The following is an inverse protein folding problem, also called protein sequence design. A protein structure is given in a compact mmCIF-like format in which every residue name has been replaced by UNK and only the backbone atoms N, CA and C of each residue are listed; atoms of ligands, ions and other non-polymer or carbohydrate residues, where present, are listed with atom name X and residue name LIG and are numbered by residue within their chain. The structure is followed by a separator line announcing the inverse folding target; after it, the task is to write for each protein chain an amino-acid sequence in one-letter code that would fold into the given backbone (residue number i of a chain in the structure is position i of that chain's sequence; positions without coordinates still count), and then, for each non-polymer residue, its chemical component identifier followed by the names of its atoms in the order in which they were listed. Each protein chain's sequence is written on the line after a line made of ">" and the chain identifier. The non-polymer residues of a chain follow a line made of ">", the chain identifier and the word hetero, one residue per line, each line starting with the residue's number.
data_IF_647809555353
#
_entry.id   IF_647809555353
#
_cell.length_a   1.000
_cell.length_b   1.000
_cell.length_c   1.000
_cell.angle_alpha   90.00
_cell.angle_beta   90.00
_cell.angle_gamma   90.00
#
_symmetry.space_group_name_H-M   'P 1'
#
loop_
_entity.id
_entity.type
_entity.pdbx_description
1 polymer ?
#
# COMPACT_ATOMS: atom_id res chain seq x y z
N UNK A 1 50.55 -73.76 -10.61
CA UNK A 1 51.49 -74.06 -10.16
C UNK A 1 52.04 -75.11 -11.07
N UNK A 2 53.91 -75.31 -11.01
CA UNK A 2 53.95 -76.19 -12.17
C UNK A 2 55.49 -77.07 -11.90
N UNK A 3 55.75 -78.16 -12.15
CA UNK A 3 57.03 -78.95 -12.52
C UNK A 3 56.76 -80.67 -12.96
N UNK A 4 56.14 -81.16 -13.57
CA UNK A 4 57.45 -81.50 -14.60
C UNK A 4 58.00 -82.57 -14.46
N UNK A 5 57.83 -83.81 -14.40
CA UNK A 5 59.27 -85.09 -14.73
C UNK A 5 58.24 -86.19 -15.23
N UNK A 6 58.83 -87.44 -16.00
CA UNK A 6 59.47 -87.50 -17.08
C UNK A 6 60.12 -88.82 -17.85
N UNK A 7 59.44 -89.43 -18.92
CA UNK A 7 60.53 -89.97 -19.66
C UNK A 7 61.06 -91.28 -19.44
N UNK A 8 61.17 -91.98 -20.66
CA UNK A 8 61.59 -93.74 -20.80
C UNK A 8 60.58 -94.63 -20.84
N UNK A 9 60.68 -95.84 -21.54
CA UNK A 9 61.03 -95.94 -22.99
C UNK A 9 61.31 -97.15 -23.34
N UNK A 10 60.90 -98.03 -24.60
CA UNK A 10 61.38 -98.62 -25.53
C UNK A 10 61.33 -100.24 -25.19
N UNK A 11 61.65 -100.90 -26.31
CA UNK A 11 61.31 -102.41 -26.62
C UNK A 11 60.43 -103.43 -26.10
N UNK A 12 59.86 -104.25 -27.09
CA UNK A 12 60.43 -104.61 -28.22
C UNK A 12 60.63 -105.96 -28.53
N UNK A 13 60.08 -106.50 -29.85
CA UNK A 13 59.30 -107.73 -30.17
C UNK A 13 58.71 -107.91 -31.52
N UNK A 14 59.11 -108.20 -32.14
CA UNK A 14 58.30 -108.57 -33.45
C UNK A 14 58.45 -109.91 -33.80
N UNK A 15 57.01 -110.31 -33.84
CA UNK A 15 56.95 -111.64 -34.54
C UNK A 15 56.14 -111.61 -36.29
N UNK A 16 57.06 -111.98 -37.20
CA UNK A 16 56.52 -111.73 -38.80
C UNK A 16 55.57 -112.99 -38.69
N UNK A 17 54.52 -112.51 -40.16
CA UNK A 17 53.70 -113.49 -41.09
C UNK A 17 52.42 -113.05 -40.96
N UNK A 18 52.18 -112.92 -41.98
CA UNK A 18 50.62 -112.84 -43.12
C UNK A 18 50.39 -111.96 -43.74
N UNK A 19 50.55 -111.23 -44.70
CA UNK A 19 50.22 -110.45 -45.67
C UNK A 19 49.41 -111.91 -46.52
N UNK A 20 47.65 -111.44 -45.76
CA UNK A 20 46.83 -112.08 -47.20
C UNK A 20 46.16 -110.93 -47.90
N UNK A 21 46.19 -111.14 -49.11
CA UNK A 21 45.66 -109.65 -50.09
C UNK A 21 44.58 -109.18 -49.64
N UNK A 22 44.45 -108.44 -49.37
CA UNK A 22 42.63 -107.25 -49.67
C UNK A 22 42.28 -107.27 -50.82
N UNK A 23 41.03 -108.18 -51.59
CA UNK A 23 40.81 -107.62 -52.55
C UNK A 23 40.41 -106.39 -52.70
N UNK A 24 40.00 -106.04 -54.13
CA UNK A 24 40.10 -104.66 -54.77
C UNK A 24 38.20 -104.34 -54.06
N UNK A 25 38.03 -103.27 -53.49
CA UNK A 25 36.81 -102.71 -53.33
C UNK A 25 35.63 -102.83 -54.62
N UNK A 26 34.72 -103.79 -54.45
CA UNK A 26 34.02 -104.15 -55.21
C UNK A 26 33.22 -103.45 -55.38
N UNK A 27 32.38 -102.67 -55.91
CA UNK A 27 31.28 -101.68 -56.44
C UNK A 27 30.09 -101.63 -54.83
N UNK A 28 29.92 -103.35 -54.74
CA UNK A 28 28.90 -103.86 -53.79
C UNK A 28 29.72 -103.29 -52.34
N UNK A 29 30.62 -103.41 -52.20
CA UNK A 29 32.19 -102.57 -50.75
C UNK A 29 31.82 -101.30 -50.56
N UNK A 30 31.69 -100.67 -52.22
CA UNK A 30 31.72 -98.97 -51.77
C UNK A 30 29.82 -98.61 -51.55
N UNK A 31 28.81 -98.95 -52.10
CA UNK A 31 27.62 -99.12 -51.63
C UNK A 31 27.49 -99.51 -50.01
N UNK A 32 28.35 -100.45 -49.78
CA UNK A 32 28.09 -100.98 -47.86
C UNK A 32 28.79 -100.19 -47.36
N UNK A 33 29.69 -99.17 -47.92
CA UNK A 33 30.74 -98.23 -47.04
C UNK A 33 29.82 -97.37 -46.59
N UNK A 34 29.20 -96.38 -48.09
CA UNK A 34 28.05 -95.40 -47.98
C UNK A 34 26.48 -95.71 -47.18
N UNK A 35 25.89 -96.90 -46.88
CA UNK A 35 24.99 -97.42 -46.47
C UNK A 35 25.50 -97.02 -44.60
N UNK A 36 26.67 -98.20 -44.31
CA UNK A 36 27.30 -97.79 -43.11
C UNK A 36 27.52 -96.39 -42.97
N UNK A 37 27.69 -95.05 -43.59
CA UNK A 37 28.21 -94.27 -43.56
C UNK A 37 26.77 -93.07 -43.20
N UNK A 38 25.91 -93.10 -43.68
CA UNK A 38 24.29 -92.79 -43.60
C UNK A 38 24.37 -93.61 -42.51
N UNK A 39 24.33 -95.01 -42.14
CA UNK A 39 23.64 -95.65 -40.67
C UNK A 39 24.89 -94.50 -39.29
N UNK A 40 25.64 -94.41 -39.74
CA UNK A 40 26.84 -93.77 -38.54
C UNK A 40 26.38 -92.29 -38.39
N UNK A 41 26.25 -91.77 -39.79
CA UNK A 41 25.70 -90.05 -38.97
C UNK A 41 24.60 -90.22 -38.75
N UNK A 42 23.57 -91.50 -39.01
CA UNK A 42 22.26 -90.97 -38.00
C UNK A 42 21.55 -91.65 -37.03
N UNK A 43 23.32 -92.49 -36.60
CA UNK A 43 23.62 -93.42 -35.22
C UNK A 43 24.39 -91.77 -34.37
N UNK A 44 25.09 -91.23 -34.80
CA UNK A 44 25.57 -89.58 -34.16
C UNK A 44 24.52 -88.61 -34.20
N UNK A 45 23.56 -88.37 -35.14
CA UNK A 45 22.41 -87.33 -35.01
C UNK A 45 21.94 -88.28 -34.01
N UNK A 46 21.33 -89.53 -33.38
CA UNK A 46 20.86 -89.48 -32.84
C UNK A 46 21.43 -89.41 -30.82
N UNK A 47 23.05 -89.73 -31.05
CA UNK A 47 23.79 -89.54 -29.83
C UNK A 47 23.64 -88.31 -29.24
N UNK A 48 24.09 -87.42 -30.51
CA UNK A 48 23.59 -86.15 -30.22
C UNK A 48 22.15 -85.08 -29.37
N UNK A 49 21.43 -86.33 -30.08
CA UNK A 49 20.02 -86.04 -29.05
C UNK A 49 19.80 -86.46 -27.98
N UNK A 50 20.80 -87.94 -27.84
CA UNK A 50 20.38 -88.41 -26.02
C UNK A 50 21.49 -87.64 -25.36
N UNK A 51 21.98 -87.00 -26.15
CA UNK A 51 22.97 -85.86 -24.91
C UNK A 51 22.04 -84.97 -24.76
N UNK A 52 21.38 -84.18 -25.55
CA UNK A 52 20.52 -82.95 -25.67
C UNK A 52 19.73 -83.07 -24.44
N UNK A 53 18.69 -84.82 -24.51
CA UNK A 53 17.96 -85.14 -23.85
C UNK A 53 18.83 -85.32 -22.09
N UNK A 54 20.05 -85.41 -21.94
CA UNK A 54 20.56 -85.77 -20.75
C UNK A 54 20.78 -84.59 -20.27
N UNK A 55 21.49 -84.13 -21.08
CA UNK A 55 21.48 -82.57 -20.55
C UNK A 55 20.32 -81.51 -19.99
N UNK A 56 19.33 -81.49 -20.81
CA UNK A 56 17.73 -81.15 -20.40
C UNK A 56 17.64 -81.67 -18.78
N UNK A 57 17.40 -83.31 -18.94
CA UNK A 57 17.72 -84.25 -17.87
C UNK A 57 17.90 -83.46 -16.60
N UNK A 58 19.28 -83.74 -16.50
CA UNK A 58 20.25 -83.05 -15.56
C UNK A 58 20.05 -81.77 -15.45
N UNK A 59 19.41 -80.63 -15.62
CA UNK A 59 18.79 -79.31 -15.50
C UNK A 59 17.42 -79.33 -15.01
N UNK A 60 16.56 -79.88 -14.81
CA UNK A 60 15.56 -80.58 -14.73
C UNK A 60 15.93 -81.23 -12.99
N UNK A 61 16.60 -81.90 -12.94
CA UNK A 61 17.10 -82.41 -11.55
C UNK A 61 17.86 -81.42 -10.68
N UNK A 62 18.77 -80.62 -11.50
CA UNK A 62 19.11 -79.30 -10.30
C UNK A 62 18.35 -78.58 -10.58
N UNK A 63 17.32 -78.34 -10.99
CA UNK A 63 16.10 -77.56 -10.72
C UNK A 63 15.40 -78.20 -9.73
N UNK A 64 14.76 -79.15 -9.60
CA UNK A 64 14.12 -79.90 -8.99
C UNK A 64 14.93 -80.48 -7.55
N UNK A 65 15.70 -80.14 -6.96
CA UNK A 65 16.92 -79.92 -5.95
C UNK A 65 16.65 -78.83 -5.44
N UNK A 66 16.35 -77.88 -6.08
CA UNK A 66 16.45 -76.59 -5.91
C UNK A 66 15.44 -75.93 -4.98
N UNK A 67 14.25 -76.68 -6.23
CA UNK A 67 13.01 -76.17 -5.15
C UNK A 67 12.46 -77.37 -4.41
N UNK A 68 13.05 -77.91 -4.30
CA UNK A 68 12.95 -78.98 -3.12
C UNK A 68 13.34 -78.45 -1.85
N UNK A 69 14.41 -77.93 -1.98
CA UNK A 69 15.84 -77.39 -0.65
C UNK A 69 14.99 -76.15 -0.34
N UNK A 70 13.90 -75.11 -1.53
CA UNK A 70 13.58 -74.37 -1.35
C UNK A 70 12.22 -74.24 -0.49
N UNK A 71 11.31 -75.21 -0.68
CA UNK A 71 10.34 -75.40 -0.10
C UNK A 71 10.99 -76.02 1.43
N UNK A 72 11.82 -77.00 1.32
CA UNK A 72 12.29 -77.73 2.82
C UNK A 72 12.61 -76.23 3.66
N UNK A 73 12.96 -75.31 3.25
CA UNK A 73 13.56 -73.85 3.89
C UNK A 73 11.59 -73.42 4.45
N UNK A 74 11.16 -72.71 3.36
CA UNK A 74 9.73 -72.54 3.64
C UNK A 74 8.74 -72.78 4.49
N UNK A 75 8.67 -74.68 5.16
CA UNK A 75 8.49 -75.17 6.27
C UNK A 75 8.83 -75.37 6.83
N UNK A 76 10.40 -75.38 7.03
CA UNK A 76 10.67 -74.87 8.52
C UNK A 76 10.50 -73.09 8.84
N UNK A 77 10.25 -72.61 8.02
CA UNK A 77 10.12 -71.27 8.36
C UNK A 77 8.57 -70.84 9.34
N UNK A 78 7.79 -71.67 8.08
CA UNK A 78 6.22 -71.82 8.54
C UNK A 78 6.39 -72.58 10.65
N UNK A 79 6.75 -73.71 9.98
CA UNK A 79 6.63 -74.84 11.70
C UNK A 79 7.27 -74.07 12.95
N UNK A 80 8.19 -72.68 12.27
CA UNK A 80 9.23 -71.48 13.72
C UNK A 80 7.76 -70.68 14.30
N UNK A 81 7.06 -69.94 12.87
CA UNK A 81 6.42 -68.95 13.02
C UNK A 81 5.26 -69.80 13.97
N UNK A 82 4.72 -71.00 13.89
CA UNK A 82 3.74 -71.77 14.68
C UNK A 82 4.24 -71.76 16.10
N UNK A 83 5.58 -72.46 16.38
CA UNK A 83 5.80 -72.08 17.06
C UNK A 83 5.82 -71.20 17.97
N UNK A 84 6.37 -69.91 17.79
CA UNK A 84 6.53 -68.96 17.91
C UNK A 84 5.05 -68.47 18.63
N UNK A 85 3.47 -68.82 18.16
CA UNK A 85 2.22 -68.14 17.91
C UNK A 85 2.24 -69.50 19.60
N UNK A 86 2.75 -70.43 19.66
CA UNK A 86 1.79 -71.40 20.18
C UNK A 86 2.66 -70.79 22.21
N UNK A 87 3.97 -70.16 21.53
CA UNK A 87 4.74 -69.94 23.22
C UNK A 87 3.95 -68.33 23.26
N UNK A 88 3.70 -67.42 22.29
CA UNK A 88 2.71 -66.47 22.58
C UNK A 88 1.56 -66.87 23.65
N UNK A 89 0.76 -68.02 23.25
CA UNK A 89 -0.25 -68.30 23.78
C UNK A 89 -0.15 -69.06 25.12
N UNK A 90 1.24 -69.65 25.28
CA UNK A 90 1.58 -70.56 26.25
C UNK A 90 2.07 -69.53 27.76
N UNK A 91 2.18 -68.35 27.07
CA UNK A 91 2.83 -67.45 27.98
C UNK A 91 1.85 -66.36 28.31
N UNK A 92 0.32 -66.60 27.76
CA UNK A 92 -0.38 -65.54 28.06
C UNK A 92 -1.50 -66.14 28.92
N UNK A 93 -1.63 -65.77 30.17
CA UNK A 93 -1.88 -66.10 31.69
C UNK A 93 -3.43 -66.06 31.48
N UNK A 94 -3.93 -67.49 31.82
CA UNK A 94 -5.55 -67.47 31.76
C UNK A 94 -6.08 -66.45 32.96
N UNK A 95 -6.25 -65.39 32.45
CA UNK A 95 -7.21 -63.84 33.11
C UNK A 95 -8.41 -64.11 33.94
N UNK A 96 -8.76 -64.50 34.72
CA UNK A 96 -9.39 -64.75 36.08
C UNK A 96 -11.08 -63.77 35.28
N UNK A 97 -12.51 -64.44 35.71
CA UNK A 97 -13.88 -63.65 35.63
C UNK A 97 -13.02 -62.02 36.36
N UNK A 98 -12.49 -62.19 37.90
CA UNK A 98 -12.03 -61.18 38.45
C UNK A 98 -11.44 -60.15 38.25
N UNK A 99 -10.13 -60.68 37.20
CA UNK A 99 -9.68 -59.80 36.60
C UNK A 99 -9.96 -59.11 35.55
N UNK A 100 -11.25 -59.59 34.64
CA UNK A 100 -12.15 -58.92 33.94
C UNK A 100 -12.92 -57.93 34.32
N UNK A 101 -13.51 -58.37 35.39
CA UNK A 101 -14.40 -57.25 36.48
C UNK A 101 -13.64 -56.06 36.81
N UNK A 102 -12.19 -56.41 37.70
CA UNK A 102 -11.32 -55.35 38.28
C UNK A 102 -10.89 -54.48 36.97
N UNK A 103 -10.21 -54.58 35.69
CA UNK A 103 -10.35 -54.32 34.85
C UNK A 103 -11.71 -53.29 33.89
N UNK A 104 -12.60 -53.51 33.90
CA UNK A 104 -13.62 -53.05 33.33
C UNK A 104 -14.19 -52.10 34.52
N UNK A 105 -14.35 -52.06 35.83
CA UNK A 105 -14.43 -51.39 36.82
C UNK A 105 -13.25 -50.19 36.56
N UNK A 106 -12.06 -50.34 36.49
CA UNK A 106 -11.33 -49.46 36.82
C UNK A 106 -11.16 -48.55 34.86
N UNK A 107 -11.42 -49.03 33.78
CA UNK A 107 -12.17 -49.03 32.67
C UNK A 107 -12.82 -46.90 33.17
N UNK A 108 -14.22 -48.11 33.49
CA UNK A 108 -15.16 -47.58 34.11
C UNK A 108 -15.26 -45.90 35.05
N UNK A 109 -13.91 -46.37 35.95
CA UNK A 109 -13.39 -45.34 36.85
C UNK A 109 -12.69 -44.18 36.04
N UNK A 110 -11.52 -44.47 34.42
CA UNK A 110 -10.95 -43.52 33.92
C UNK A 110 -12.01 -43.05 33.10
N UNK A 111 -12.85 -43.43 32.57
CA UNK A 111 -14.39 -42.99 31.67
C UNK A 111 -14.75 -41.88 32.57
N UNK A 112 -15.30 -41.85 33.87
CA UNK A 112 -16.05 -41.28 34.37
C UNK A 112 -14.51 -40.25 34.81
N UNK A 113 -13.97 -40.36 35.21
CA UNK A 113 -13.13 -39.58 35.22
C UNK A 113 -12.83 -38.27 34.40
N UNK A 114 -12.80 -39.51 32.84
CA UNK A 114 -12.50 -38.41 31.81
C UNK A 114 -13.83 -37.64 31.57
N UNK A 115 -14.97 -37.95 31.76
CA UNK A 115 -16.63 -37.36 31.61
C UNK A 115 -16.19 -36.08 32.58
N UNK A 116 -15.60 -35.96 33.79
CA UNK A 116 -15.88 -35.15 34.70
C UNK A 116 -14.87 -33.63 34.17
N UNK A 117 -13.60 -34.04 34.01
CA UNK A 117 -12.75 -33.39 33.11
C UNK A 117 -13.30 -32.77 31.89
N UNK A 118 -14.23 -33.22 30.80
CA UNK A 118 -15.02 -32.63 29.98
C UNK A 118 -15.90 -31.88 30.56
N UNK A 119 -16.56 -32.05 31.16
CA UNK A 119 -17.96 -31.19 32.14
C UNK A 119 -17.14 -30.35 32.50
N UNK A 120 -16.07 -30.09 33.43
CA UNK A 120 -15.21 -29.20 33.60
C UNK A 120 -14.95 -27.93 32.95
N UNK A 121 -14.03 -28.29 32.16
CA UNK A 121 -13.27 -28.29 30.63
C UNK A 121 -14.83 -27.17 29.85
N UNK A 122 -15.85 -27.56 29.51
CA UNK A 122 -16.71 -27.06 28.89
C UNK A 122 -17.76 -26.39 29.82
N UNK A 123 -17.27 -26.17 31.43
CA UNK A 123 -17.64 -24.99 32.27
C UNK A 123 -16.85 -23.96 32.10
N UNK A 124 -15.52 -24.32 32.16
CA UNK A 124 -14.53 -22.73 31.98
C UNK A 124 -14.40 -22.47 30.69
N UNK A 125 -15.01 -23.07 29.49
CA UNK A 125 -15.14 -22.60 28.20
C UNK A 125 -16.30 -21.70 28.21
N UNK A 126 -17.56 -22.08 28.52
CA UNK A 126 -18.86 -21.10 28.65
C UNK A 126 -17.84 -19.98 29.38
N UNK A 127 -17.57 -20.02 30.44
CA UNK A 127 -17.18 -18.93 31.36
C UNK A 127 -16.16 -17.83 30.57
N UNK A 128 -15.28 -18.46 29.72
CA UNK A 128 -14.15 -17.56 29.02
C UNK A 128 -15.20 -17.18 27.74
N UNK A 129 -16.40 -18.00 27.03
CA UNK A 129 -17.06 -17.07 25.90
C UNK A 129 -17.88 -16.19 26.37
N UNK A 130 -18.53 -16.08 28.01
CA UNK A 130 -19.01 -15.17 28.72
C UNK A 130 -18.03 -13.68 28.74
N UNK A 131 -16.95 -14.28 29.04
CA UNK A 131 -16.07 -12.82 29.44
C UNK A 131 -15.69 -12.52 27.74
N UNK A 132 -15.24 -13.45 27.02
CA UNK A 132 -15.14 -12.58 25.82
C UNK A 132 -16.51 -11.61 25.02
N UNK A 133 -17.51 -12.47 25.00
CA UNK A 133 -19.03 -11.31 24.79
C UNK A 133 -19.25 -10.45 25.89
N UNK A 134 -18.45 -10.29 26.94
CA UNK A 134 -18.35 -9.17 27.83
C UNK A 134 -17.00 -7.65 26.96
N UNK A 135 -16.30 -8.22 26.78
CA UNK A 135 -14.75 -7.79 26.10
C UNK A 135 -15.52 -7.14 24.84
N UNK A 136 -16.20 -8.04 23.82
CA UNK A 136 -16.79 -7.34 22.71
C UNK A 136 -17.43 -6.11 22.57
N UNK A 137 -18.50 -6.65 23.78
CA UNK A 137 -19.63 -5.26 23.51
C UNK A 137 -19.02 -3.95 24.48
N UNK A 138 -18.41 -4.35 25.25
CA UNK A 138 -17.26 -2.99 25.60
C UNK A 138 -16.29 -2.20 24.71
N UNK A 139 -15.16 -2.93 23.77
CA UNK A 139 -15.32 -2.99 22.48
C UNK A 139 -16.15 -1.97 21.06
N UNK A 140 -16.62 -2.55 21.27
CA UNK A 140 -18.30 -2.39 20.14
C UNK A 140 -18.81 -0.92 20.86
N UNK A 141 -19.02 -0.68 21.85
CA UNK A 141 -19.42 0.77 22.69
C UNK A 141 -18.08 1.64 22.46
N UNK A 142 -16.48 1.51 22.29
CA UNK A 142 -15.59 1.88 22.28
C UNK A 142 -15.51 2.40 20.90
N UNK A 143 -15.58 1.40 19.94
CA UNK A 143 -15.75 1.36 18.54
C UNK A 143 -16.88 2.81 18.50
N UNK A 144 -17.76 2.37 18.65
CA UNK A 144 -18.86 3.66 18.35
C UNK A 144 -18.63 5.09 18.95
N UNK A 145 -18.21 5.08 19.86
CA UNK A 145 -17.47 6.38 20.52
C UNK A 145 -16.19 7.03 19.53
N UNK A 146 -14.92 5.97 19.32
CA UNK A 146 -14.41 6.51 17.96
C UNK A 146 -15.41 6.70 16.81
N UNK A 147 -16.17 6.47 16.03
CA UNK A 147 -16.63 6.89 14.54
C UNK A 147 -17.52 7.56 15.07
N UNK A 148 -18.11 8.06 15.69
CA UNK A 148 -19.18 9.38 16.47
C UNK A 148 -19.48 9.85 17.38
N UNK A 149 -19.10 9.31 18.67
CA UNK A 149 -18.51 10.08 19.89
C UNK A 149 -17.70 10.74 19.82
N UNK A 150 -16.59 11.07 19.19
CA UNK A 150 -15.43 11.64 19.21
C UNK A 150 -16.02 13.26 18.51
N UNK A 151 -16.58 12.58 17.15
CA UNK A 151 -16.85 13.38 15.87
C UNK A 151 -18.09 14.75 16.48
N UNK A 152 -18.74 13.85 17.35
CA UNK A 152 -19.76 15.16 17.89
C UNK A 152 -19.31 15.81 18.88
N UNK A 153 -18.38 14.91 20.14
CA UNK A 153 -17.77 15.83 21.11
C UNK A 153 -16.87 17.00 20.84
N UNK A 154 -16.25 16.41 19.70
CA UNK A 154 -15.30 17.74 18.99
C UNK A 154 -16.34 18.87 18.67
N UNK A 155 -17.22 18.51 17.99
CA UNK A 155 -18.42 19.42 16.87
C UNK A 155 -18.87 20.33 18.30
N UNK A 156 -19.30 19.99 19.98
CA UNK A 156 -19.62 20.40 20.37
C UNK A 156 -18.51 21.12 21.80
N UNK A 157 -17.24 21.09 21.47
CA UNK A 157 -16.24 21.65 21.89
C UNK A 157 -15.52 22.60 21.60
N UNK A 158 -16.06 22.91 19.74
CA UNK A 158 -15.83 23.60 18.64
C UNK A 158 -16.76 24.82 18.93
N UNK A 159 -18.39 24.67 18.88
CA UNK A 159 -19.42 25.55 19.29
C UNK A 159 -19.37 26.04 20.64
N UNK A 160 -18.43 25.29 21.79
CA UNK A 160 -18.59 26.20 23.18
C UNK A 160 -17.25 26.90 22.85
N UNK A 161 -16.31 26.70 22.15
CA UNK A 161 -14.76 28.00 21.73
C UNK A 161 -15.47 28.45 21.12
N UNK A 162 -16.88 28.85 19.82
CA UNK A 162 -16.97 29.46 19.18
C UNK A 162 -17.97 30.75 19.91
N UNK A 163 -18.74 30.35 20.91
CA UNK A 163 -18.95 30.60 21.66
C UNK A 163 -18.58 31.59 23.02
N UNK A 164 -17.67 31.15 23.27
CA UNK A 164 -16.98 31.79 24.17
C UNK A 164 -16.06 33.01 23.62
N UNK A 165 -15.77 32.54 22.13
CA UNK A 165 -14.95 33.81 21.37
C UNK A 165 -16.03 35.38 21.48
N UNK A 166 -17.47 34.85 20.76
CA UNK A 166 -18.55 35.59 20.79
C UNK A 166 -18.79 36.19 21.70
N UNK A 167 -19.18 35.34 23.09
CA UNK A 167 -19.02 36.43 24.36
C UNK A 167 -17.87 37.40 24.88
N UNK A 168 -16.51 37.23 24.62
CA UNK A 168 -15.61 37.44 24.83
C UNK A 168 -15.31 38.83 23.72
N UNK A 169 -16.12 39.13 22.49
CA UNK A 169 -16.06 40.35 21.76
C UNK A 169 -17.39 40.96 22.31
N UNK A 170 -18.25 40.31 22.74
CA UNK A 170 -19.52 41.02 22.96
C UNK A 170 -18.95 41.67 24.36
N UNK A 171 -18.55 41.33 25.36
CA UNK A 171 -17.72 42.06 26.48
C UNK A 171 -16.57 43.24 26.41
N UNK A 172 -16.30 42.82 24.64
CA UNK A 172 -15.09 43.85 24.56
C UNK A 172 -15.75 45.02 23.78
N UNK A 173 -16.98 44.82 23.10
CA UNK A 173 -17.52 46.04 22.78
C UNK A 173 -18.61 46.67 23.34
N UNK A 174 -19.24 45.67 24.48
CA UNK A 174 -19.92 46.55 25.58
C UNK A 174 -18.74 47.41 26.67
N UNK A 175 -17.97 46.62 27.15
CA UNK A 175 -16.85 47.83 27.78
C UNK A 175 -16.15 48.52 27.00
N UNK A 176 -15.96 48.42 25.22
CA UNK A 176 -15.65 50.19 24.66
C UNK A 176 -16.72 51.16 24.52
N UNK A 177 -18.51 50.79 24.83
CA UNK A 177 -19.12 51.41 24.48
C UNK A 177 -19.22 51.83 26.10
N UNK A 178 -18.59 51.31 27.13
CA UNK A 178 -18.62 51.84 28.51
C UNK A 178 -17.85 52.83 28.58
N UNK A 179 -17.00 52.61 28.00
CA UNK A 179 -15.75 53.55 28.31
C UNK A 179 -16.12 54.86 27.21
N UNK A 180 -16.28 55.07 26.24
CA UNK A 180 -16.58 55.81 25.64
C UNK A 180 -17.89 56.33 26.12
N UNK A 181 -18.43 55.82 26.87
CA UNK A 181 -19.90 56.62 27.40
C UNK A 181 -19.17 57.69 28.89
N UNK A 182 -18.02 56.80 29.39
CA UNK A 182 -17.46 57.42 31.14
C UNK A 182 -16.57 58.59 30.16
N UNK A 183 -15.70 58.09 29.07
CA UNK A 183 -15.20 59.48 28.46
C UNK A 183 -15.91 60.76 28.29
N UNK A 184 -17.03 60.67 27.44
CA UNK A 184 -17.81 61.57 26.78
C UNK A 184 -18.65 62.42 28.06
N UNK A 185 -19.21 61.28 29.31
CA UNK A 185 -19.81 61.96 30.59
C UNK A 185 -18.64 62.93 31.07
N UNK A 186 -16.92 62.82 31.10
CA UNK A 186 -15.78 63.18 32.16
C UNK A 186 -15.71 64.28 30.87
N UNK A 187 -15.81 64.07 30.13
CA UNK A 187 -15.76 65.50 28.96
C UNK A 187 -16.74 66.52 28.84
N UNK A 188 -17.93 66.39 29.19
CA UNK A 188 -19.00 66.95 29.05
C UNK A 188 -18.74 67.66 30.64
N UNK A 189 -18.60 66.78 31.74
CA UNK A 189 -18.44 67.45 33.19
C UNK A 189 -17.23 68.52 33.03
N UNK A 190 -16.32 68.11 32.88
CA UNK A 190 -14.37 69.29 31.95
C UNK A 190 -15.32 70.32 31.57
N UNK A 191 -16.11 70.36 30.09
CA UNK A 191 -15.96 71.17 29.81
C UNK A 191 -16.79 72.12 30.51
N UNK A 192 -18.26 71.55 30.84
CA UNK A 192 -18.81 72.27 32.08
C UNK A 192 -18.13 73.22 33.30
N UNK A 193 -17.12 71.95 33.62
CA UNK A 193 -16.27 72.69 35.03
C UNK A 193 -15.31 73.98 34.63
N UNK A 194 -15.08 73.86 33.03
CA UNK A 194 -13.95 75.02 32.47
C UNK A 194 -14.87 76.47 32.47
N UNK A 195 -16.01 75.79 31.61
CA UNK A 195 -16.65 77.24 31.13
C UNK A 195 -17.43 77.95 32.43
N UNK A 196 -17.84 77.20 33.54
CA UNK A 196 -18.40 77.82 34.98
C UNK A 196 -16.97 78.46 35.69
N UNK A 197 -15.98 77.77 35.51
CA UNK A 197 -14.83 78.64 36.23
C UNK A 197 -14.37 79.92 35.80
N UNK A 198 -14.69 80.01 34.57
CA UNK A 198 -14.31 81.01 33.23
C UNK A 198 -15.24 82.25 33.57
N UNK A 199 -16.59 82.00 33.86
CA UNK A 199 -17.88 82.66 33.99
C UNK A 199 -17.36 83.10 35.72
N UNK A 200 -16.70 82.64 36.44
CA UNK A 200 -16.28 82.94 37.12
C UNK A 200 -14.91 83.81 37.23
N UNK A 201 -13.79 83.59 36.76
CA UNK A 201 -12.82 84.46 36.14
C UNK A 201 -13.32 85.69 35.96
N UNK A 202 -14.35 85.99 34.83
CA UNK A 202 -14.70 86.63 34.63
C UNK A 202 -15.48 87.58 35.37
N UNK A 203 -16.48 87.44 36.10
CA UNK A 203 -17.19 87.79 36.95
C UNK A 203 -16.52 88.12 38.43
N UNK A 204 -14.95 87.62 38.56
CA UNK A 204 -14.09 88.26 39.34
C UNK A 204 -13.59 89.41 39.18
N UNK A 205 -13.06 89.17 37.83
CA UNK A 205 -12.45 90.48 36.99
C UNK A 205 -13.05 91.67 37.00
N UNK A 206 -13.86 91.34 36.56
CA UNK A 206 -15.45 92.50 36.21
C UNK A 206 -15.40 93.14 37.66
N UNK A 207 -15.97 92.54 38.91
CA UNK A 207 -15.76 92.93 39.97
C UNK A 207 -14.51 93.84 40.65
N UNK A 208 -13.31 93.28 39.70
CA UNK A 208 -12.03 93.68 40.31
C UNK A 208 -11.91 95.26 39.64
N UNK A 209 -12.44 95.09 38.72
CA UNK A 209 -12.14 96.57 37.16
C UNK A 209 -13.13 97.83 38.36
N UNK A 210 -14.23 96.75 38.78
CA UNK A 210 -15.32 97.68 39.33
C UNK A 210 -15.31 98.35 40.62
N UNK A 211 -13.83 98.13 41.13
CA UNK A 211 -13.66 98.22 42.89
C UNK A 211 -12.55 98.92 42.21
N UNK A 212 -11.86 99.48 41.03
CA UNK A 212 -10.49 100.22 40.64
C UNK A 212 -11.06 101.89 40.75
N UNK A 213 -10.36 102.76 40.89
CA UNK A 213 -10.78 104.29 40.99
C UNK A 213 -10.91 104.59 39.34
N UNK A 214 -11.76 105.60 38.98
CA UNK A 214 -11.59 105.69 37.22
C UNK A 214 -10.37 106.29 36.57
N UNK A 215 -9.59 106.44 37.15
CA UNK A 215 -8.30 106.89 36.35
C UNK A 215 -7.88 105.29 36.07
N UNK A 216 -7.54 104.33 37.15
CA UNK A 216 -6.81 103.03 36.44
C UNK A 216 -8.48 102.57 35.71
N UNK A 217 -9.49 102.45 35.67
CA UNK A 217 -10.29 101.79 35.52
C UNK A 217 -10.58 102.16 33.76
N UNK A 218 -10.00 103.26 33.13
CA UNK A 218 -10.13 104.23 31.76
C UNK A 218 -8.94 103.64 31.21
N UNK A 219 -7.58 103.29 31.51
CA UNK A 219 -6.09 102.67 31.51
C UNK A 219 -6.36 101.05 31.14
N UNK A 220 -7.27 100.45 31.82
CA UNK A 220 -7.64 99.02 31.29
C UNK A 220 -8.57 99.17 30.47
N UNK A 221 -9.26 99.71 30.23
CA UNK A 221 -9.91 99.60 28.87
C UNK A 221 -9.04 100.53 27.36
N UNK A 222 -8.73 101.33 27.92
CA UNK A 222 -8.23 102.20 26.74
C UNK A 222 -6.39 100.54 26.68
N UNK A 223 -6.13 99.79 27.11
CA UNK A 223 -4.97 98.82 26.93
C UNK A 223 -5.76 97.44 26.38
N UNK A 224 -7.12 97.10 26.62
CA UNK A 224 -7.45 96.39 25.84
C UNK A 224 -8.25 96.73 24.94
N UNK A 225 -9.18 98.07 24.30
CA UNK A 225 -8.54 98.31 23.08
C UNK A 225 -7.47 98.29 22.18
N UNK A 226 -6.13 98.91 22.57
CA UNK A 226 -5.08 99.08 21.85
C UNK A 226 -4.76 97.38 21.94
N UNK A 227 -4.82 96.62 22.49
CA UNK A 227 -4.76 94.93 22.45
C UNK A 227 -5.47 94.55 21.13
N UNK A 228 -6.83 94.99 21.18
CA UNK A 228 -7.51 94.65 19.52
C UNK A 228 -7.00 95.57 18.44
N UNK A 229 -6.47 96.23 18.70
CA UNK A 229 -6.24 97.02 17.09
C UNK A 229 -4.69 96.58 16.83
N UNK A 230 -4.01 96.22 18.00
CA UNK A 230 -2.53 95.59 17.49
C UNK A 230 -2.58 94.36 17.02
N UNK A 231 -3.35 93.61 17.07
CA UNK A 231 -3.87 92.29 16.61
C UNK A 231 -4.71 92.54 15.46
N UNK A 232 -5.61 93.11 15.03
CA UNK A 232 -6.07 93.51 13.98
C UNK A 232 -4.97 94.17 13.01
N UNK A 233 -4.19 95.12 12.94
CA UNK A 233 -2.94 95.49 12.63
C UNK A 233 -1.67 94.28 12.12
N UNK A 234 -1.58 93.13 13.17
CA UNK A 234 -0.72 92.22 12.88
C UNK A 234 -1.28 91.64 11.69
N UNK A 235 -2.38 90.97 11.98
CA UNK A 235 -2.93 90.32 10.99
C UNK A 235 -3.27 90.74 9.53
N UNK A 236 -3.36 92.31 9.16
CA UNK A 236 -3.16 93.24 8.20
C UNK A 236 -1.73 93.41 7.90
N UNK A 237 -0.22 93.49 8.73
CA UNK A 237 0.51 92.84 8.41
C UNK A 237 1.25 92.44 7.60
N UNK A 238 0.68 90.97 8.09
CA UNK A 238 1.13 89.67 7.37
C UNK A 238 0.44 89.48 6.01
N UNK A 239 -1.00 90.18 6.20
CA UNK A 239 -1.41 89.60 4.74
C UNK A 239 -0.84 90.54 3.98
N UNK A 240 -0.38 91.40 4.31
CA UNK A 240 0.26 93.03 2.71
C UNK A 240 1.37 92.16 2.78
N UNK A 241 2.36 91.57 3.66
CA UNK A 241 3.49 91.07 3.62
C UNK A 241 3.55 89.87 2.47
N UNK A 242 2.81 88.48 2.88
CA UNK A 242 2.25 87.58 1.78
C UNK A 242 1.70 88.24 0.08
N UNK A 243 1.29 89.00 0.07
CA UNK A 243 1.28 89.86 -1.05
C UNK A 243 2.23 90.37 -1.86
N UNK A 244 3.30 90.97 -1.17
CA UNK A 244 4.31 91.43 -1.50
C UNK A 244 5.35 90.66 -1.86
N UNK A 245 5.90 89.47 -0.91
CA UNK A 245 6.20 88.31 -1.43
C UNK A 245 5.74 87.42 -2.46
N UNK A 246 4.59 87.17 -3.12
CA UNK A 246 4.03 86.96 -4.38
C UNK A 246 4.09 87.99 -5.21
N UNK A 247 3.81 89.01 -5.04
CA UNK A 247 4.67 89.92 -6.29
C UNK A 247 5.97 90.02 -6.29
N UNK A 248 6.71 89.54 -5.55
CA UNK A 248 8.16 89.60 -5.81
C UNK A 248 8.51 88.13 -6.17
N UNK A 249 8.18 87.07 -5.97
CA UNK A 249 7.75 85.82 -6.85
C UNK A 249 7.57 86.21 -8.13
N UNK A 250 6.14 86.64 -8.51
CA UNK A 250 5.91 87.30 -9.97
C UNK A 250 6.70 88.24 -10.79
N UNK A 251 6.96 89.04 -10.01
CA UNK A 251 8.21 89.71 -10.75
C UNK A 251 9.82 89.26 -11.02
N UNK A 252 9.95 88.54 -10.14
CA UNK A 252 11.29 87.61 -10.73
C UNK A 252 10.78 86.53 -11.29
N UNK A 253 9.77 86.08 -11.48
CA UNK A 253 9.43 84.93 -12.82
C UNK A 253 9.31 86.13 -13.73
N UNK A 254 8.72 86.65 -14.51
CA UNK A 254 8.66 87.90 -15.54
C UNK A 254 9.86 88.14 -16.18
N UNK A 255 10.56 88.70 -15.14
CA UNK A 255 12.07 88.83 -15.24
C UNK A 255 12.61 87.92 -15.50
N UNK A 256 12.59 86.51 -14.82
CA UNK A 256 13.27 85.40 -15.54
C UNK A 256 13.02 85.05 -16.90
N UNK A 257 11.68 85.10 -17.44
CA UNK A 257 11.18 84.76 -18.84
C UNK A 257 11.75 86.01 -19.49
N UNK A 258 11.68 86.99 -19.21
CA UNK A 258 11.98 88.15 -19.93
C UNK A 258 13.65 87.97 -20.51
N UNK A 259 14.37 87.44 -19.50
CA UNK A 259 15.94 87.07 -19.64
C UNK A 259 15.93 85.97 -20.83
N UNK A 260 14.95 85.06 -20.34
CA UNK A 260 15.14 84.23 -21.66
C UNK A 260 14.79 84.48 -22.43
N UNK A 261 13.05 85.05 -23.10
CA UNK A 261 13.05 85.55 -24.57
C UNK A 261 14.04 86.32 -25.06
N UNK A 262 15.05 86.77 -24.52
CA UNK A 262 16.43 87.98 -24.59
C UNK A 262 17.25 86.74 -25.20
N UNK A 263 17.57 86.20 -24.12
CA UNK A 263 18.56 85.01 -24.73
C UNK A 263 18.33 83.94 -25.92
N UNK A 264 17.01 83.84 -26.00
CA UNK A 264 16.08 83.33 -27.34
C UNK A 264 16.07 84.37 -28.58
N UNK A 265 15.96 85.87 -28.61
CA UNK A 265 16.62 86.50 -29.48
C UNK A 265 17.53 87.02 -30.04
N UNK A 266 18.68 86.26 -28.81
CA UNK A 266 20.19 86.47 -29.21
C UNK A 266 20.44 85.25 -29.78
N UNK A 267 19.83 84.38 -29.57
CA UNK A 267 20.36 82.31 -29.90
C UNK A 267 19.86 83.22 -31.23
N UNK A 268 19.01 83.41 -31.95
CA UNK A 268 18.02 83.52 -33.13
C UNK A 268 18.73 85.05 -34.04
N UNK A 269 19.09 85.88 -33.72
CA UNK A 269 19.43 86.53 -34.33
C UNK A 269 21.19 86.28 -34.46
N UNK A 270 21.78 85.36 -33.54
CA UNK A 270 23.17 84.43 -33.58
C UNK A 270 23.15 83.83 -34.86
N UNK A 271 22.05 83.03 -34.86
CA UNK A 271 21.72 81.83 -35.93
C UNK A 271 22.05 82.60 -37.39
N UNK A 272 20.76 83.77 -37.10
CA UNK A 272 20.41 84.48 -38.30
C UNK A 272 21.89 84.92 -38.77
N UNK A 273 22.97 85.54 -38.09
CA UNK A 273 24.32 86.25 -38.30
C UNK A 273 25.16 84.16 -39.30
N UNK A 274 25.14 83.50 -38.35
CA UNK A 274 25.85 82.35 -38.65
C UNK A 274 25.17 82.24 -40.17
N UNK A 275 23.74 81.38 -40.22
CA UNK A 275 23.61 81.52 -41.47
C UNK A 275 23.86 81.85 -42.69
N UNK A 276 24.57 83.73 -42.82
CA UNK A 276 24.79 84.45 -43.53
C UNK A 276 26.55 84.31 -43.93
N UNK A 277 26.75 83.26 -43.19
CA UNK A 277 28.51 82.84 -43.18
C UNK A 277 28.34 81.30 -43.48
N UNK A 278 26.96 80.91 -43.57
CA UNK A 278 27.14 79.42 -44.37
C UNK A 278 27.55 78.90 -45.21
N UNK A 279 26.88 80.14 -46.21
CA UNK A 279 26.94 80.39 -47.45
C UNK A 279 28.27 80.43 -48.09
N UNK A 280 28.99 80.98 -47.12
CA UNK A 280 30.37 81.48 -47.80
C UNK A 280 31.51 80.54 -47.02
N UNK A 281 31.50 79.24 -46.41
CA UNK A 281 32.07 77.83 -46.53
C UNK A 281 33.01 78.14 -45.93
N UNK A 282 33.29 78.79 -44.72
CA UNK A 282 33.93 78.88 -43.45
C UNK A 282 33.42 78.57 -42.68
N UNK A 283 34.09 77.29 -42.07
CA UNK A 283 33.79 76.44 -40.48
C UNK A 283 33.62 77.49 -39.23
N UNK A 284 33.20 77.99 -38.46
CA UNK A 284 33.27 79.36 -37.40
C UNK A 284 32.67 78.47 -35.87
N UNK A 285 33.12 76.70 -36.18
CA UNK A 285 32.05 76.29 -34.58
C UNK A 285 33.03 76.42 -33.82
N UNK A 286 34.50 77.04 -34.06
CA UNK A 286 35.69 77.09 -33.05
C UNK A 286 36.39 78.34 -32.59
N UNK A 287 35.11 78.84 -31.66
CA UNK A 287 35.28 80.07 -30.81
C UNK A 287 35.01 79.80 -29.62
N UNK A 288 35.05 79.21 -28.80
CA UNK A 288 34.44 79.17 -27.18
C UNK A 288 35.28 80.13 -26.55
N UNK A 289 34.72 81.24 -26.31
CA UNK A 289 35.40 82.61 -25.59
C UNK A 289 34.59 82.81 -24.37
N UNK A 290 33.14 81.84 -23.75
CA UNK A 290 32.59 82.72 -23.02
C UNK A 290 32.55 81.72 -21.58
N UNK A 291 32.95 80.40 -21.79
CA UNK A 291 32.89 79.18 -20.89
C UNK A 291 34.06 79.07 -19.58
N UNK A 292 35.04 80.44 -19.74
CA UNK A 292 35.95 80.67 -19.12
C UNK A 292 35.84 81.15 -17.86
N UNK A 293 34.93 82.35 -18.03
CA UNK A 293 34.34 83.65 -16.66
C UNK A 293 33.91 82.95 -15.94
N UNK A 294 32.78 81.88 -16.04
CA UNK A 294 31.32 81.36 -15.27
C UNK A 294 32.01 80.58 -13.93
N UNK A 295 33.52 79.70 -13.69
CA UNK A 295 34.00 79.39 -13.14
C UNK A 295 34.53 80.05 -12.07
N UNK A 296 34.50 81.40 -12.30
CA UNK A 296 35.40 82.60 -11.22
C UNK A 296 34.48 83.21 -10.02
N UNK A 297 33.56 83.77 -9.89
CA UNK A 297 32.91 83.62 -9.15
C UNK A 297 32.06 82.98 -9.09
N UNK A 298 32.59 82.53 -7.17
CA UNK A 298 32.05 81.26 -6.35
C UNK A 298 32.75 82.19 -4.69
N UNK A 299 32.07 82.96 -4.39
CA UNK A 299 32.33 84.17 -3.25
C UNK A 299 30.88 84.38 -2.51
N UNK A 300 30.26 84.46 -1.33
CA UNK A 300 31.25 83.51 0.01
C UNK A 300 29.87 83.39 0.55
N UNK A 301 29.55 82.49 1.34
CA UNK A 301 28.56 82.27 2.87
C UNK A 301 29.02 82.56 3.68
N UNK A 302 28.14 83.44 4.17
CA UNK A 302 28.28 83.57 5.76
C UNK A 302 27.05 84.20 6.24
N UNK A 303 26.12 83.39 6.68
CA UNK A 303 25.33 83.28 8.39
C UNK A 303 23.80 84.49 8.25
N UNK A 304 22.65 83.90 8.78
CA UNK A 304 22.57 82.83 9.51
C UNK A 304 21.12 83.38 9.64
N UNK A 305 20.34 81.72 10.12
CA UNK A 305 18.92 81.79 10.93
C UNK A 305 17.85 82.11 9.51
N UNK A 306 17.32 80.88 9.04
CA UNK A 306 15.95 80.57 9.59
C UNK A 306 15.25 79.28 9.07
N UNK A 307 14.62 78.68 10.00
CA UNK A 307 13.95 77.54 9.87
C UNK A 307 13.11 76.94 8.49
N UNK A 308 14.07 75.88 7.97
CA UNK A 308 13.14 74.34 7.67
C UNK A 308 11.88 74.38 8.16
N UNK A 309 11.03 74.66 7.35
CA UNK A 309 9.50 74.53 7.66
C UNK A 309 9.51 73.09 7.01
N UNK A 310 9.51 71.71 7.10
CA UNK A 310 8.73 71.01 6.32
C UNK A 310 7.14 71.05 5.97
N UNK A 311 6.58 71.13 4.74
CA UNK A 311 5.10 70.76 4.15
C UNK A 311 5.13 69.54 4.03
N UNK A 312 3.98 68.98 4.40
CA UNK A 312 3.73 67.45 4.17
C UNK A 312 3.73 67.53 2.50
N UNK A 313 4.11 65.93 2.03
CA UNK A 313 3.79 65.47 0.39
C UNK A 313 2.09 65.04 0.87
N UNK A 314 0.90 66.31 1.08
CA UNK A 314 -0.01 65.59 -0.10
C UNK A 314 -0.09 65.35 -1.02
N UNK A 315 -0.35 64.31 -1.43
CA UNK A 315 -0.77 63.86 -2.98
C UNK A 315 -1.62 64.33 -3.47
N UNK A 316 -1.19 65.60 -4.41
CA UNK A 316 -2.96 65.96 -5.28
C UNK A 316 -1.78 66.17 -6.43
N UNK A 317 -2.38 65.56 -7.58
CA UNK A 317 -1.88 65.07 -9.10
C UNK A 317 -1.88 66.46 -9.93
N UNK A 318 -0.77 66.81 -10.25
CA UNK A 318 -0.52 67.78 -11.67
C UNK A 318 -1.25 67.00 -12.80
N UNK A 319 -2.40 67.79 -13.71
CA UNK A 319 -2.96 67.06 -14.97
C UNK A 319 -1.99 66.83 -15.93
N UNK A 320 -1.46 65.78 -16.29
CA UNK A 320 -0.65 65.68 -17.53
C UNK A 320 -1.04 66.21 -18.76
N UNK A 321 -0.24 66.85 -19.75
CA UNK A 321 -1.19 66.81 -20.64
C UNK A 321 -1.32 65.80 -21.63
N UNK A 322 -3.01 66.31 -22.68
CA UNK A 322 -3.16 65.02 -23.53
C UNK A 322 -2.63 64.45 -24.41
N UNK A 323 -2.06 63.25 -24.38
CA UNK A 323 -1.85 62.82 -25.88
C UNK A 323 -2.87 62.36 -26.54
N UNK A 324 -2.40 62.12 -27.98
CA UNK A 324 -3.02 61.47 -29.03
C UNK A 324 -3.69 60.43 -29.14
N UNK A 325 -5.06 60.99 -30.07
CA UNK A 325 -6.52 60.30 -30.32
C UNK A 325 -6.07 58.17 -30.41
N UNK A 326 -4.77 58.07 -31.16
CA UNK A 326 -4.44 56.72 -31.30
C UNK A 326 -4.30 55.72 -30.76
N UNK A 327 -3.74 56.45 -29.70
CA UNK A 327 -3.42 55.01 -28.43
C UNK A 327 -4.69 54.46 -27.64
N UNK A 328 -5.54 55.19 -27.51
CA UNK A 328 -7.06 55.05 -26.80
C UNK A 328 -7.33 54.01 -27.67
N UNK A 329 -7.41 53.60 -29.25
CA UNK A 329 -7.99 52.91 -29.90
C UNK A 329 -7.75 51.19 -29.53
N UNK A 330 -6.04 50.79 -29.18
CA UNK A 330 -5.84 49.54 -29.28
C UNK A 330 -5.74 48.79 -27.87
N UNK A 331 -6.42 49.46 -27.23
CA UNK A 331 -6.10 48.83 -25.45
C UNK A 331 -7.99 48.28 -25.14
N UNK A 332 -9.04 48.79 -26.13
CA UNK A 332 -10.25 48.24 -26.02
C UNK A 332 -10.51 46.91 -26.62
N UNK A 333 -9.62 46.18 -27.34
CA UNK A 333 -9.64 44.94 -27.80
C UNK A 333 -9.40 43.58 -26.37
N UNK A 334 -8.56 43.79 -25.81
CA UNK A 334 -8.11 43.23 -25.03
C UNK A 334 -8.82 42.31 -23.54
N UNK A 335 -9.42 43.19 -23.02
CA UNK A 335 -10.62 42.46 -21.79
C UNK A 335 -11.93 42.77 -22.08
N UNK A 336 -12.79 41.92 -22.43
CA UNK A 336 -14.18 41.42 -22.15
C UNK A 336 -14.21 39.92 -22.32
N UNK A 337 -15.14 39.75 -21.18
CA UNK A 337 -15.92 38.06 -21.17
C UNK A 337 -14.82 37.05 -21.47
N UNK A 338 -14.42 36.01 -20.23
CA UNK A 338 -15.59 35.38 -19.38
C UNK A 338 -16.21 34.17 -19.51
N UNK A 339 -16.16 32.90 -19.31
CA UNK A 339 -16.84 31.14 -19.42
C UNK A 339 -18.16 31.15 -18.63
N UNK A 340 -18.29 29.58 -18.39
CA UNK A 340 -18.17 28.81 -19.38
C UNK A 340 -19.70 27.98 -19.69
N UNK A 341 -20.07 26.56 -20.03
CA UNK A 341 -19.50 25.24 -19.17
C UNK A 341 -19.19 24.24 -20.29
N UNK A 342 -18.86 22.93 -19.62
CA UNK A 342 -18.92 21.86 -19.75
C UNK A 342 -19.93 20.73 -20.40
N UNK A 343 -19.02 19.80 -20.83
CA UNK A 343 -19.65 18.58 -20.59
C UNK A 343 -19.06 17.18 -21.35
N UNK A 344 -19.22 16.06 -20.80
CA UNK A 344 -19.05 14.59 -21.08
C UNK A 344 -18.59 14.01 -22.35
N UNK A 345 -17.58 13.16 -22.43
CA UNK A 345 -17.78 11.69 -23.41
C UNK A 345 -17.35 10.78 -22.72
N UNK A 346 -18.20 9.87 -22.77
CA UNK A 346 -18.22 8.10 -21.98
C UNK A 346 -17.63 7.20 -23.52
N UNK A 347 -17.31 5.95 -23.39
CA UNK A 347 -17.15 4.54 -23.64
C UNK A 347 -15.76 4.26 -24.26
N UNK A 348 -16.01 3.01 -24.99
CA UNK A 348 -16.34 2.12 -24.50
C UNK A 348 -14.99 0.54 -25.01
N UNK A 349 -14.92 -0.49 -24.29
CA UNK A 349 -15.12 -1.73 -25.25
C UNK A 349 -13.50 -2.10 -25.41
N UNK A 350 -13.23 -3.66 -25.67
CA UNK A 350 -13.76 -4.92 -25.32
C UNK A 350 -12.72 -5.76 -25.42
N UNK A 351 -12.77 -7.14 -24.69
CA UNK A 351 -12.22 -8.61 -24.45
C UNK A 351 -11.74 -9.65 -25.81
N UNK A 352 -11.38 -10.10 -25.51
CA UNK A 352 -10.67 -11.62 -26.24
C UNK A 352 -9.21 -12.20 -25.17
N UNK A 353 -9.37 -13.23 -25.01
CA UNK A 353 -10.30 -14.57 -24.67
C UNK A 353 -9.39 -15.87 -24.40
N UNK A 354 -10.34 -17.00 -24.68
CA UNK A 354 -9.45 -18.22 -24.36
C UNK A 354 -9.75 -19.19 -23.34
N UNK A 355 -9.75 -20.85 -23.66
CA UNK A 355 -11.00 -21.92 -23.52
C UNK A 355 -10.13 -23.21 -23.20
N UNK A 356 -10.67 -24.15 -23.26
CA UNK A 356 -10.48 -25.90 -23.03
C UNK A 356 -9.20 -26.13 -21.94
N UNK A 357 -9.50 -27.59 -21.68
CA UNK A 357 -10.07 -28.64 -21.50
C UNK A 357 -10.41 -29.84 -20.37
N UNK A 358 -11.80 -30.88 -21.00
CA UNK A 358 -11.55 -31.50 -19.34
C UNK A 358 -12.49 -32.88 -20.33
N UNK A 359 -11.58 -34.05 -20.78
CA UNK A 359 -12.24 -34.85 -20.72
C UNK A 359 -11.03 -36.23 -20.55
N UNK A 360 -10.94 -36.51 -20.13
CA UNK A 360 -9.52 -37.81 -20.09
C UNK A 360 -10.18 -38.86 -18.99
N UNK A 361 -11.41 -39.00 -18.93
CA UNK A 361 -11.96 -40.17 -17.82
C UNK A 361 -12.12 -41.70 -18.67
N UNK A 362 -12.25 -41.60 -19.49
CA UNK A 362 -13.50 -42.58 -19.86
C UNK A 362 -12.79 -43.96 -20.72
N UNK A 363 -11.61 -43.94 -21.42
CA UNK A 363 -10.70 -45.34 -21.76
C UNK A 363 -10.43 -46.37 -21.32
N UNK A 364 -11.08 -46.46 -20.29
CA UNK A 364 -9.63 -47.74 -19.42
C UNK A 364 -10.83 -48.77 -18.93
N UNK A 365 -11.92 -49.22 -19.91
CA UNK A 365 -12.72 -50.40 -19.30
C UNK A 365 -12.69 -51.47 -20.29
N UNK A 366 -12.15 -51.64 -21.39
CA UNK A 366 -11.88 -52.52 -21.81
C UNK A 366 -10.59 -53.81 -21.57
N UNK A 367 -10.92 -54.93 -20.88
CA UNK A 367 -10.15 -55.89 -20.27
C UNK A 367 -9.26 -56.67 -21.35
N UNK A 368 -7.99 -56.73 -21.64
CA UNK A 368 -7.09 -57.56 -22.04
C UNK A 368 -7.02 -58.63 -21.58
N UNK A 369 -7.08 -60.05 -22.51
CA UNK A 369 -7.22 -61.52 -22.30
C UNK A 369 -5.77 -62.06 -21.60
N UNK A 370 -5.91 -62.41 -21.08
CA UNK A 370 -4.05 -62.86 -19.97
C UNK A 370 -3.67 -64.47 -20.52
N UNK A 371 -2.67 -64.19 -20.99
CA UNK A 371 -1.78 -65.20 -21.79
C UNK A 371 -1.18 -66.23 -20.99
N UNK A 372 -1.75 -67.55 -21.32
CA UNK A 372 -1.05 -69.00 -20.83
C UNK A 372 0.23 -69.17 -20.57
N UNK A 373 0.97 -68.35 -21.60
CA UNK A 373 3.35 -68.49 -21.44
C UNK A 373 3.51 -68.01 -20.13
N UNK A 374 2.68 -67.79 -19.02
CA UNK A 374 3.75 -67.23 -18.09
C UNK A 374 3.72 -68.20 -16.78
N UNK A 375 2.79 -68.94 -16.77
CA UNK A 375 2.80 -70.36 -16.06
C UNK A 375 4.17 -71.37 -16.41
N UNK A 376 4.72 -70.79 -17.79
CA UNK A 376 6.32 -71.60 -17.44
C UNK A 376 7.33 -70.29 -17.47
N UNK A 377 6.76 -69.18 -17.30
CA UNK A 377 8.51 -68.59 -16.71
C UNK A 377 8.65 -68.31 -15.13
N UNK A 378 8.02 -68.77 -14.07
CA UNK A 378 7.61 -68.92 -12.62
C UNK A 378 9.22 -69.42 -12.28
N UNK A 379 10.05 -68.10 -12.04
CA UNK A 379 10.94 -69.27 -11.15
C UNK A 379 10.94 -69.30 -9.80
N UNK A 380 12.07 -69.02 -8.75
CA UNK A 380 11.76 -69.76 -7.78
C UNK A 380 10.54 -68.98 -7.28
N UNK A 381 10.52 -69.76 -5.91
CA UNK A 381 9.22 -69.51 -5.45
C UNK A 381 8.44 -68.28 -4.32
N UNK A 382 9.33 -67.72 -4.53
CA UNK A 382 8.99 -65.75 -4.10
C UNK A 382 8.25 -65.92 -2.81
N UNK A 383 8.02 -65.55 -1.52
CA UNK A 383 6.58 -65.11 -1.13
C UNK A 383 5.36 -64.20 -1.72
N UNK A 384 4.80 -64.50 -2.34
CA UNK A 384 3.68 -63.19 -2.96
C UNK A 384 2.96 -62.77 -1.73
N UNK A 385 3.82 -62.20 -0.77
CA UNK A 385 3.59 -61.30 0.36
C UNK A 385 1.92 -60.37 -0.57
N UNK A 386 0.72 -60.88 0.27
CA UNK A 386 -0.68 -59.84 -0.34
C UNK A 386 -0.80 -58.63 0.15
N UNK A 387 -0.28 -57.57 -0.12
CA UNK A 387 -0.86 -56.17 -0.29
C UNK A 387 -2.29 -56.40 -0.21
N UNK A 388 -2.74 -55.60 1.24
CA UNK A 388 -4.23 -54.94 1.26
C UNK A 388 -3.94 -53.69 1.00
N UNK A 389 -4.53 -53.25 -0.25
CA UNK A 389 -4.40 -51.68 -0.07
C UNK A 389 -6.25 -50.81 -0.06
N UNK A 390 -6.37 -51.01 1.35
CA UNK A 390 -7.77 -50.56 1.43
C UNK A 390 -7.97 -48.65 1.15
N UNK A 391 -8.76 -48.23 -0.22
CA UNK A 391 -9.32 -46.79 -0.11
C UNK A 391 -10.20 -46.32 0.43
N UNK A 392 -10.22 -45.51 1.45
CA UNK A 392 -11.23 -45.14 2.01
C UNK A 392 -11.98 -44.60 1.52
N UNK A 393 -13.17 -44.54 0.69
CA UNK A 393 -14.71 -44.21 0.83
C UNK A 393 -15.20 -43.22 1.77
N UNK A 394 -15.77 -42.48 1.39
CA UNK A 394 -16.82 -41.16 2.13
C UNK A 394 -17.58 -42.28 2.76
N UNK A 395 -17.94 -42.17 3.88
CA UNK A 395 -19.04 -42.15 4.43
C UNK A 395 -20.06 -41.35 4.34
N UNK A 396 -21.13 -41.97 3.54
CA UNK A 396 -22.40 -41.88 2.74
C UNK A 396 -23.35 -41.18 4.08
N UNK A 397 -22.79 -40.54 4.50
CA UNK A 397 -24.25 -39.85 5.63
C UNK A 397 -26.08 -40.13 5.21
N UNK A 398 -26.33 -40.60 5.49
CA UNK A 398 -28.00 -41.23 5.46
C UNK A 398 -28.63 -40.27 5.41
N UNK A 399 -29.51 -39.77 4.11
CA UNK A 399 -29.96 -38.77 4.11
C UNK A 399 -31.31 -39.24 5.06
N UNK A 400 -31.90 -38.07 5.59
CA UNK A 400 -33.01 -38.26 6.42
C UNK A 400 -34.33 -39.03 5.57
N UNK A 401 -34.96 -40.05 6.55
CA UNK A 401 -35.93 -40.76 5.69
C UNK A 401 -36.95 -39.94 5.29
N UNK A 402 -37.72 -40.30 4.41
CA UNK A 402 -39.14 -39.71 3.68
C UNK A 402 -39.84 -39.91 4.93
N UNK A 403 -41.04 -38.59 5.50
CA UNK A 403 -42.32 -39.00 5.93
C UNK A 403 -42.58 -40.13 5.82
N UNK A 404 -42.97 -40.81 4.65
CA UNK A 404 -43.82 -41.36 4.18
C UNK A 404 -43.02 -43.00 5.02
N UNK A 405 -41.34 -43.09 4.80
CA UNK A 405 -40.44 -44.19 4.84
C UNK A 405 -41.02 -43.94 6.59
N UNK A 406 -40.97 -43.31 7.31
CA UNK A 406 -41.22 -43.22 8.61
C UNK A 406 -42.55 -44.01 9.13
N UNK A 407 -43.38 -43.44 8.65
CA UNK A 407 -44.86 -44.30 8.47
C UNK A 407 -44.97 -45.71 8.30
N UNK A 408 -43.97 -45.80 7.04
CA UNK A 408 -43.39 -47.60 6.79
C UNK A 408 -42.98 -48.52 7.71
N UNK A 409 -42.61 -47.79 8.78
CA UNK A 409 -41.59 -48.24 9.62
C UNK A 409 -42.96 -48.59 10.95
N UNK A 410 -43.24 -47.55 11.24
CA UNK A 410 -44.25 -48.04 12.28
C UNK A 410 -45.83 -49.27 11.79
N UNK A 411 -45.51 -49.71 10.71
CA UNK A 411 -46.61 -51.16 10.20
C UNK A 411 -45.89 -51.88 10.93
N UNK A 412 -46.12 -52.66 12.02
CA UNK A 412 -45.67 -53.91 12.46
C UNK A 412 -46.81 -54.79 11.84
N UNK A 413 -45.96 -55.61 11.37
CA UNK A 413 -46.53 -56.79 11.22
C UNK A 413 -46.49 -58.38 12.27
N UNK A 414 -47.39 -57.59 13.53
CA UNK A 414 -47.30 -58.88 14.92
C UNK A 414 -47.81 -60.12 14.42
N UNK A 415 -47.53 -60.55 13.12
CA UNK A 415 -48.15 -61.84 12.78
C UNK A 415 -46.86 -62.50 11.41
N UNK A 416 -45.31 -62.19 11.75
CA UNK A 416 -44.48 -63.53 10.92
C UNK A 416 -45.12 -64.76 11.26
N UNK A 417 -44.71 -65.12 9.76
CA UNK A 417 -45.90 -66.37 9.82
C UNK A 417 -45.09 -67.69 10.26
N UNK A 418 -43.92 -67.40 11.67
CA UNK A 418 -43.08 -68.29 12.15
C UNK A 418 -42.86 -68.01 13.12
N UNK A 419 -43.66 -69.01 14.48
CA UNK A 419 -43.37 -68.82 15.91
C UNK A 419 -42.00 -69.45 16.48
N UNK A 420 -41.02 -69.02 17.60
CA UNK A 420 -40.47 -69.77 17.93
C UNK A 420 -40.84 -71.43 18.51
N UNK A 421 -42.14 -71.43 18.80
CA UNK A 421 -42.65 -72.88 19.53
C UNK A 421 -42.73 -73.54 18.07
N UNK A 422 -42.93 -73.17 16.51
CA UNK A 422 -43.11 -74.03 15.58
C UNK A 422 -41.21 -74.52 15.30
N UNK A 423 -40.40 -73.47 15.18
CA UNK A 423 -38.81 -73.95 15.17
C UNK A 423 -37.78 -74.83 16.49
N UNK A 424 -38.92 -74.96 17.53
CA UNK A 424 -38.58 -75.89 18.21
C UNK A 424 -39.26 -77.46 18.28
N UNK A 425 -40.40 -77.97 17.32
CA UNK A 425 -40.86 -78.68 16.80
C UNK A 425 -39.97 -79.59 16.27
N UNK A 426 -39.04 -79.06 15.28
CA UNK A 426 -38.19 -79.37 14.10
C UNK A 426 -36.81 -80.47 14.76
N UNK A 427 -36.56 -80.02 15.73
CA UNK A 427 -35.40 -79.65 16.27
C UNK A 427 -35.42 -80.90 18.11
N UNK A 428 -36.11 -82.12 17.43
CA UNK A 428 -35.04 -83.61 18.39
C UNK A 428 -35.61 -84.80 17.88
N UNK A 429 -34.45 -85.64 17.93
CA UNK A 429 -34.23 -86.60 17.09
C UNK A 429 -35.49 -88.06 17.39
#
# INVERSE_FOLDING_TARGET
>A
MGKKKGKKGKKGGGKKGGKKKEPQMTAKEAILAYQIGIIEKKMEDVMFESRGWEDKNRRHEERNEKLLSEQELLIKHLLKQAKEVEKYFENEEVKTRDDVIMTMKDKWGRQRQKENELTELKKLIAETEGDISREEKEVGLWLAFRDKGDMEEKKQIQLLKDELVDMEVSFGDMKNHLERSQEKATSEINQHTEETVDKQKYLASEKAIGQLDKYSRQEVLDNDWLRREVEIHKAESADLKQEVEDLEKANLFVMADLFECKIEDLKVSRNFFLTQFEDNGENLDNTGILEMDLAQISINDTSTDSSNLAIKEAGETIPARSGSATQRAVEKKVFSMVAPPFLEHDGDSSSEDDESVDTELLDNMFFEEEDFSDYLKLGPLEMKLLNVSGVQMPIHIPQALSAEEAAAKDCKPDSWPVTQSMLKGVARP
#
